data_IF_876604909016
#
_entry.id   IF_876604909016
#
_cell.length_a   1.000
_cell.length_b   1.000
_cell.length_c   1.000
_cell.angle_alpha   90.00
_cell.angle_beta   90.00
_cell.angle_gamma   90.00
#
_symmetry.space_group_name_H-M   'P 1'
#
loop_
_entity.id
_entity.type
_entity.pdbx_description
1 polymer ?
#
# COMPACT_ATOMS: atom_id res chain seq x y z
N UNK A 1 19.29 23.71 23.10
CA UNK A 1 19.00 22.29 22.24
C UNK A 1 18.88 22.43 20.89
N UNK A 2 19.71 21.92 19.99
CA UNK A 2 19.59 22.10 18.79
C UNK A 2 18.54 21.25 17.76
N UNK A 3 17.75 22.15 16.88
CA UNK A 3 16.67 21.67 16.40
C UNK A 3 16.98 20.71 15.70
N UNK A 4 18.35 20.43 15.06
CA UNK A 4 18.62 18.96 14.54
C UNK A 4 18.99 17.92 15.30
N UNK A 5 19.15 18.06 16.51
CA UNK A 5 19.52 17.08 17.43
C UNK A 5 18.03 16.16 18.06
N UNK A 6 16.84 16.99 17.85
CA UNK A 6 15.31 17.32 18.35
C UNK A 6 14.92 16.43 17.01
N UNK A 7 15.06 16.78 15.80
CA UNK A 7 14.44 15.87 14.56
C UNK A 7 15.20 14.57 14.81
N UNK A 8 15.91 14.52 14.69
CA UNK A 8 17.16 13.41 14.64
C UNK A 8 16.68 12.13 15.68
N UNK A 9 16.55 12.66 17.12
CA UNK A 9 16.07 12.07 17.63
C UNK A 9 14.20 11.63 17.78
N UNK A 10 13.64 12.43 17.24
CA UNK A 10 12.19 11.82 17.14
C UNK A 10 11.84 11.09 15.72
N UNK A 11 13.19 11.16 14.60
CA UNK A 11 13.15 10.68 13.48
C UNK A 11 13.85 8.85 13.85
N UNK A 12 14.90 8.78 14.45
CA UNK A 12 14.80 7.73 15.47
C UNK A 12 14.19 7.06 16.03
N UNK A 13 13.28 7.30 17.00
CA UNK A 13 12.14 6.85 17.28
C UNK A 13 10.89 6.45 16.71
N UNK A 14 10.49 7.33 15.79
CA UNK A 14 9.66 6.86 15.03
C UNK A 14 9.88 6.24 14.02
N UNK A 15 11.46 6.06 13.04
CA UNK A 15 12.07 5.11 12.28
C UNK A 15 12.87 4.03 13.17
N UNK A 16 12.40 3.68 14.30
CA UNK A 16 13.09 2.82 15.22
C UNK A 16 12.85 1.39 15.05
N UNK A 17 12.97 0.35 15.71
CA UNK A 17 12.57 -0.86 15.38
C UNK A 17 11.74 -1.11 16.47
N UNK A 18 11.17 -0.61 17.13
CA UNK A 18 9.45 -0.80 17.52
C UNK A 18 8.30 -0.55 16.31
N UNK A 19 8.34 0.89 15.46
CA UNK A 19 7.65 0.89 14.39
C UNK A 19 7.48 -0.17 12.91
N UNK A 20 9.01 -0.27 12.51
CA UNK A 20 9.23 -1.66 12.03
C UNK A 20 8.89 -2.61 12.39
N UNK A 21 8.73 -3.57 13.77
CA UNK A 21 8.36 -4.51 14.34
C UNK A 21 6.50 -4.43 13.96
N UNK A 22 5.95 -3.64 14.88
CA UNK A 22 4.70 -3.41 14.58
C UNK A 22 4.40 -3.34 13.48
N UNK A 23 5.22 -2.80 11.86
CA UNK A 23 4.40 -2.75 10.70
C UNK A 23 4.53 -4.06 9.98
N UNK A 24 5.57 -5.04 10.42
CA UNK A 24 5.88 -6.28 10.13
C UNK A 24 4.70 -7.19 10.76
N UNK A 25 4.74 -6.55 12.26
CA UNK A 25 3.46 -7.96 12.66
C UNK A 25 2.17 -7.37 12.18
N UNK A 26 1.99 -6.64 11.85
CA UNK A 26 0.40 -6.26 11.19
C UNK A 26 0.44 -6.91 9.91
N UNK A 27 1.46 -6.36 9.51
CA UNK A 27 1.39 -7.40 8.15
C UNK A 27 1.52 -9.03 7.53
N UNK A 28 2.06 -9.27 9.21
CA UNK A 28 2.04 -10.84 9.67
C UNK A 28 0.57 -11.17 9.80
N UNK A 29 0.30 -10.71 10.94
CA UNK A 29 -1.12 -10.95 11.49
C UNK A 29 -2.25 -11.04 10.93
N UNK A 30 -2.25 -9.93 9.70
CA UNK A 30 -3.01 -10.01 8.29
C UNK A 30 -2.89 -10.84 7.01
N UNK A 31 -1.43 -11.05 6.85
CA UNK A 31 -1.52 -12.44 5.75
C UNK A 31 -2.26 -13.48 6.58
N UNK A 32 -1.71 -13.90 7.76
CA UNK A 32 -2.52 -14.82 8.52
C UNK A 32 -3.99 -14.76 8.56
N UNK A 33 -4.35 -13.88 9.01
CA UNK A 33 -5.75 -13.60 9.28
C UNK A 33 -6.59 -13.08 7.83
N UNK A 34 -6.40 -13.14 6.77
CA UNK A 34 -6.87 -12.95 5.05
C UNK A 34 -6.49 -14.60 4.93
N UNK A 35 -5.48 -15.57 5.62
CA UNK A 35 -5.68 -16.50 4.95
C UNK A 35 -4.95 -16.54 3.95
N UNK A 36 -3.76 -15.76 3.13
CA UNK A 36 -2.66 -15.72 2.64
C UNK A 36 -3.90 -15.11 1.44
N UNK A 37 -5.31 -15.10 0.71
CA UNK A 37 -5.71 -14.39 0.45
C UNK A 37 -5.48 -13.66 -1.00
N UNK A 38 -4.40 -12.40 -1.05
CA UNK A 38 -3.98 -11.54 -1.86
C UNK A 38 -3.03 -12.35 -2.63
N UNK A 39 -1.98 -13.38 -1.87
CA UNK A 39 -0.89 -14.19 -2.57
C UNK A 39 -1.80 -15.50 -3.56
N UNK A 40 -2.62 -15.98 -3.41
CA UNK A 40 -2.90 -17.09 -3.90
C UNK A 40 -4.18 -16.79 -5.21
N UNK A 41 -4.50 -15.36 -4.67
CA UNK A 41 -5.38 -15.09 -6.01
C UNK A 41 -4.85 -13.77 -6.42
N UNK A 42 -3.80 -13.81 -6.59
CA UNK A 42 -2.93 -12.92 -7.51
C UNK A 42 -2.77 -13.13 -9.17
N UNK A 43 -3.03 -14.07 -9.50
CA UNK A 43 -2.93 -14.53 -10.49
C UNK A 43 -4.32 -13.70 -11.23
N UNK A 44 -5.68 -14.16 -10.65
CA UNK A 44 -6.75 -14.11 -10.53
C UNK A 44 -7.07 -12.48 -10.86
N UNK A 45 -6.54 -11.35 -10.04
CA UNK A 45 -6.76 -10.51 -10.10
C UNK A 45 -5.60 -9.80 -11.05
N UNK A 46 -4.43 -10.45 -11.83
CA UNK A 46 -3.77 -9.97 -12.42
C UNK A 46 -4.72 -10.11 -14.39
N UNK A 47 -5.37 -11.48 -14.18
CA UNK A 47 -6.46 -11.82 -14.97
C UNK A 47 -7.69 -10.99 -15.27
N UNK A 48 -8.10 -10.60 -14.10
CA UNK A 48 -9.13 -9.56 -14.00
C UNK A 48 -8.98 -8.11 -14.55
N UNK A 49 -7.97 -7.49 -14.59
CA UNK A 49 -7.32 -6.31 -14.91
C UNK A 49 -6.92 -6.08 -16.73
N UNK A 50 -6.64 -7.20 -17.32
CA UNK A 50 -6.76 -7.35 -18.85
C UNK A 50 -8.38 -7.80 -19.54
N UNK A 51 -9.03 -8.29 -18.43
CA UNK A 51 -10.26 -8.80 -18.75
C UNK A 51 -11.42 -7.53 -19.00
N UNK A 52 -11.65 -7.15 -20.52
CA UNK A 52 -12.20 -5.83 -21.12
C UNK A 52 -13.69 -6.59 -20.40
N UNK A 53 -14.27 -5.82 -19.67
CA UNK A 53 -15.74 -5.66 -18.76
C UNK A 53 -16.68 -5.40 -19.91
N UNK A 54 -17.26 -6.00 -20.83
CA UNK A 54 -18.33 -5.98 -21.36
C UNK A 54 -19.64 -5.33 -20.87
N UNK A 55 -19.34 -5.09 -19.74
CA UNK A 55 -20.69 -4.76 -18.54
C UNK A 55 -20.31 -3.46 -17.86
N UNK A 56 -20.57 -2.51 -18.16
CA UNK A 56 -20.37 -1.25 -17.46
C UNK A 56 -20.43 -1.68 -16.18
N UNK A 57 -19.10 -1.88 -14.79
CA UNK A 57 -19.22 -2.08 -13.57
C UNK A 57 -20.27 -0.07 -12.89
N UNK A 58 -20.54 -0.71 -11.94
CA UNK A 58 -21.24 0.97 -11.30
C UNK A 58 -20.37 1.93 -11.39
N UNK A 59 -19.46 2.44 -11.78
CA UNK A 59 -18.20 2.75 -11.56
C UNK A 59 -17.76 3.70 -12.96
N UNK A 60 -17.24 4.58 -13.17
CA UNK A 60 -16.79 6.09 -14.34
C UNK A 60 -15.50 4.99 -14.46
N UNK A 61 -14.57 4.52 -14.07
CA UNK A 61 -13.30 3.89 -14.05
C UNK A 61 -13.31 2.78 -14.33
N UNK A 62 -12.34 1.77 -15.36
CA UNK A 62 -11.98 0.85 -15.78
C UNK A 62 -10.84 -0.01 -14.42
N UNK A 63 -10.91 -0.53 -14.28
CA UNK A 63 -10.29 -1.89 -12.97
C UNK A 63 -8.54 -1.13 -13.28
N UNK A 64 -8.05 -1.22 -15.02
CA UNK A 64 -6.97 -0.81 -15.29
C UNK A 64 -7.10 0.71 -15.00
N UNK A 65 -7.77 1.72 -14.87
CA UNK A 65 -7.07 2.85 -14.78
C UNK A 65 -7.31 3.11 -13.16
N UNK A 66 -8.01 2.58 -12.77
CA UNK A 66 -8.52 2.60 -11.31
C UNK A 66 -6.76 1.97 -10.13
N UNK A 67 -6.13 1.16 -10.91
CA UNK A 67 -5.02 0.35 -10.74
C UNK A 67 -3.62 1.40 -11.00
N UNK A 68 -3.72 2.10 -12.45
CA UNK A 68 -2.78 3.12 -12.77
C UNK A 68 -3.08 4.37 -11.58
N UNK A 69 -3.96 5.18 -11.02
CA UNK A 69 -4.31 5.64 -10.50
C UNK A 69 -4.04 5.22 -9.03
N UNK A 70 -3.85 4.33 -8.44
CA UNK A 70 -3.33 3.72 -7.39
C UNK A 70 -1.93 3.86 -7.45
N UNK A 71 -1.21 3.08 -8.21
CA UNK A 71 0.00 3.23 -8.79
C UNK A 71 0.76 4.42 -8.78
N UNK A 72 0.04 5.45 -9.59
CA UNK A 72 0.61 7.25 -9.37
C UNK A 72 0.49 7.58 -8.28
N UNK A 73 -0.26 7.69 -7.38
CA UNK A 73 -0.20 7.78 -5.99
C UNK A 73 0.77 7.16 -4.71
N UNK A 74 0.77 5.91 -5.10
CA UNK A 74 1.94 5.08 -4.59
C UNK A 74 3.29 5.24 -4.51
N UNK A 75 3.70 5.77 -6.20
CA UNK A 75 5.21 5.76 -6.09
C UNK A 75 5.64 7.39 -6.14
N UNK A 76 6.49 7.25 -4.83
CA UNK A 76 7.20 8.22 -4.67
C UNK A 76 8.83 7.84 -4.58
N UNK A 77 9.98 8.81 -4.29
CA UNK A 77 11.15 9.53 -4.06
C UNK A 77 11.39 8.08 -3.47
N UNK A 78 11.05 7.89 -2.38
CA UNK A 78 11.20 6.44 -1.24
C UNK A 78 11.34 4.87 -2.61
N UNK A 79 10.73 5.16 -3.38
CA UNK A 79 10.62 3.45 -4.06
C UNK A 79 11.68 3.76 -5.14
N UNK A 80 12.30 4.83 -5.45
CA UNK A 80 13.04 5.01 -6.00
C UNK A 80 15.09 5.52 -5.17
N UNK A 81 14.75 6.23 -4.63
CA UNK A 81 15.89 6.96 -3.70
C UNK A 81 16.14 6.07 -2.66
N UNK A 82 15.17 5.39 -1.96
CA UNK A 82 15.28 4.51 -0.69
C UNK A 82 15.62 3.73 -1.20
N UNK A 83 15.45 3.27 -2.38
CA UNK A 83 15.79 1.60 -2.73
C UNK A 83 17.26 1.76 -3.22
N UNK A 84 17.52 2.55 -3.84
CA UNK A 84 18.88 2.92 -4.62
C UNK A 84 19.69 2.92 -3.01
N UNK A 85 19.53 3.57 -1.86
CA UNK A 85 20.59 4.10 -0.68
C UNK A 85 20.09 2.84 0.39
N UNK A 86 18.85 2.00 0.08
CA UNK A 86 19.27 0.41 0.79
C UNK A 86 20.11 -0.85 0.15
N UNK A 87 20.23 -0.40 -1.40
CA UNK A 87 21.11 -1.00 -1.60
C UNK A 87 22.53 -0.75 -1.96
N UNK A 88 22.79 0.49 -1.57
CA UNK A 88 24.33 1.03 -1.89
C UNK A 88 24.54 0.27 -0.16
N UNK A 89 23.73 0.71 1.15
CA UNK A 89 24.26 0.61 2.53
C UNK A 89 24.47 -0.76 2.95
N UNK A 90 22.73 -1.57 2.00
CA UNK A 90 23.06 -3.37 2.18
C UNK A 90 23.22 -4.13 1.33
N UNK A 91 23.63 -3.85 0.66
CA UNK A 91 23.99 -4.33 -0.49
C UNK A 91 23.21 -5.83 -0.96
N UNK A 92 23.96 -6.76 -1.82
CA UNK A 92 22.73 -7.31 -2.05
C UNK A 92 21.61 -8.42 -1.07
N UNK A 93 21.94 -8.59 -0.11
CA UNK A 93 21.06 -9.08 0.75
C UNK A 93 19.79 -8.00 0.88
N UNK A 94 19.99 -6.92 1.11
CA UNK A 94 18.82 -5.73 1.14
C UNK A 94 17.83 -6.00 0.26
N UNK A 95 17.71 -6.41 -1.08
CA UNK A 95 17.00 -6.74 -2.33
C UNK A 95 15.75 -8.15 -1.67
N UNK A 96 16.62 -9.04 -1.15
CA UNK A 96 16.23 -10.77 -0.59
C UNK A 96 15.05 -9.59 0.87
N UNK A 97 15.66 -9.28 1.42
CA UNK A 97 14.81 -8.26 2.66
C UNK A 97 13.45 -7.45 2.08
N UNK A 98 13.63 -6.86 1.38
CA UNK A 98 12.87 -6.01 0.20
C UNK A 98 11.29 -6.73 -0.11
N UNK A 99 11.78 -7.76 -0.70
CA UNK A 99 10.92 -8.91 -1.13
C UNK A 99 10.35 -9.92 0.10
N UNK A 100 10.98 -9.55 0.88
CA UNK A 100 10.33 -10.51 2.40
C UNK A 100 9.07 -9.80 2.37
N UNK A 101 9.36 -8.38 2.96
CA UNK A 101 8.66 -7.55 3.81
C UNK A 101 7.61 -7.17 2.35
N UNK A 102 7.44 -7.13 1.12
CA UNK A 102 6.49 -6.38 0.31
C UNK A 102 5.52 -7.95 0.23
N UNK A 103 6.03 -8.74 0.54
CA UNK A 103 5.22 -10.19 0.87
C UNK A 103 4.34 -9.93 2.17
N UNK A 104 4.49 -9.53 2.90
CA UNK A 104 3.77 -9.26 3.92
C UNK A 104 3.04 -7.51 3.62
N UNK A 105 3.82 -6.65 3.21
CA UNK A 105 2.90 -5.29 2.71
C UNK A 105 1.46 -5.92 2.03
N UNK A 106 1.49 -6.44 1.07
CA UNK A 106 0.73 -6.92 -0.15
C UNK A 106 -0.91 -6.87 0.95
N UNK A 107 -0.85 -8.11 1.88
CA UNK A 107 -1.26 -8.56 3.05
C UNK A 107 -2.08 -6.84 3.32
N UNK A 108 -1.65 -5.60 3.80
CA UNK A 108 -1.88 -4.71 4.30
C UNK A 108 -2.66 -3.94 3.40
N UNK A 109 -2.29 -3.81 2.12
CA UNK A 109 -2.29 -2.63 1.42
C UNK A 109 -3.90 -3.72 0.57
N UNK A 110 -4.42 -5.04 0.44
CA UNK A 110 -5.09 -6.01 0.31
C UNK A 110 -6.70 -5.30 1.68
N UNK A 111 -5.99 -5.18 2.56
CA UNK A 111 -7.00 -5.09 3.70
C UNK A 111 -7.06 -3.27 3.16
N UNK A 112 -6.40 -2.56 3.22
CA UNK A 112 -6.52 -0.93 2.78
C UNK A 112 -7.86 -0.81 2.01
N UNK A 113 -7.67 -1.43 0.66
CA UNK A 113 -8.27 -1.21 -0.68
C UNK A 113 -9.71 -2.04 0.32
N UNK A 114 -9.56 -3.53 0.26
CA UNK A 114 -11.35 -4.19 0.55
C UNK A 114 -11.74 -3.02 1.75
N UNK A 115 -11.42 -2.21 2.71
CA UNK A 115 -12.00 -1.66 3.77
C UNK A 115 -12.55 -0.41 3.30
N UNK A 116 -11.64 0.17 2.12
CA UNK A 116 -12.06 1.35 1.14
C UNK A 116 -13.64 0.88 0.71
N UNK A 117 -13.49 -0.12 -0.11
CA UNK A 117 -14.74 -0.13 -1.12
C UNK A 117 -15.74 -0.77 0.27
N UNK A 118 -15.15 -1.52 0.97
CA UNK A 118 -16.56 -1.73 1.94
C UNK A 118 -17.51 -0.66 2.90
N UNK A 119 -16.33 0.25 3.04
CA UNK A 119 -17.22 1.56 3.90
C UNK A 119 -17.50 2.61 2.69
N UNK A 120 -17.71 1.99 1.64
CA UNK A 120 -18.13 3.70 0.48
C UNK A 120 -19.37 3.72 0.60
N UNK A 121 -19.80 5.32 0.62
CA UNK A 121 -20.77 5.41 0.80
C UNK A 121 -21.07 6.57 -0.37
N UNK A 122 -22.32 5.80 -1.05
CA UNK A 122 -22.68 6.92 -2.37
C UNK A 122 -23.87 7.70 -2.25
N UNK A 123 -23.60 9.11 -2.06
CA UNK A 123 -24.25 10.12 -2.00
C UNK A 123 -25.25 10.60 -3.13
N UNK A 124 -26.04 10.80 -2.67
CA UNK A 124 -27.26 10.98 -4.15
C UNK A 124 -27.09 12.20 -5.06
N UNK A 125 -25.83 12.84 -5.09
CA UNK A 125 -25.53 13.46 -5.81
C UNK A 125 -24.30 12.73 -6.61
N UNK A 126 -23.88 12.05 -7.40
CA UNK A 126 -23.14 11.60 -9.23
C UNK A 126 -21.55 11.21 -8.26
N UNK A 127 -21.18 11.82 -7.14
CA UNK A 127 -19.75 12.00 -6.35
C UNK A 127 -19.80 10.49 -5.46
N UNK A 128 -18.70 9.75 -5.77
CA UNK A 128 -18.16 8.98 -4.56
C UNK A 128 -17.38 9.38 -3.95
N UNK A 129 -18.07 10.50 -2.16
CA UNK A 129 -16.57 10.14 -1.27
C UNK A 129 -16.39 8.95 -1.35
N UNK A 130 -15.15 8.73 -1.05
CA UNK A 130 -14.08 7.90 -0.20
C UNK A 130 -14.22 8.35 1.14
N UNK A 131 -14.79 8.11 2.38
CA UNK A 131 -14.72 8.62 3.85
C UNK A 131 -13.53 8.53 4.64
N UNK A 132 -12.36 7.70 3.60
CA UNK A 132 -10.97 7.76 4.15
C UNK A 132 -10.33 8.78 4.31
N UNK A 133 -10.04 9.24 5.67
CA UNK A 133 -8.88 10.21 5.87
C UNK A 133 -7.80 10.35 5.05
N UNK A 134 -7.16 9.09 4.33
CA UNK A 134 -5.92 9.16 3.38
C UNK A 134 -6.34 9.44 2.05
N UNK A 135 -7.37 9.76 1.38
CA UNK A 135 -7.49 10.36 0.89
C UNK A 135 -7.53 11.62 0.66
N UNK A 136 -6.47 12.66 0.41
CA UNK A 136 -6.04 13.69 0.46
C UNK A 136 -7.65 14.60 -0.40
N UNK A 137 -8.20 15.25 0.64
CA UNK A 137 -8.79 16.45 -0.57
C UNK A 137 -7.96 17.42 -1.29
N UNK A 138 -8.13 17.20 -1.89
CA UNK A 138 -8.18 18.32 -3.44
C UNK A 138 -8.88 18.75 -4.13
#
# INVERSE_FOLDING_TARGET
MDFSILLDTVSGIVWGPITLSLLLGVGIYLTFGLKAFPITNMAYGFRSLFKKDGKQSDGDISSFQSLMTALSATVGTGNIAGVATAIFLGGPGAIFWMWVSAVFGMATKFAEAFLAIKYREKNAVSYTHLTLPTICSV
#
